data_IF_069423845988
#
_entry.id   IF_069423845988
#
_cell.length_a   1.000
_cell.length_b   1.000
_cell.length_c   1.000
_cell.angle_alpha   90.00
_cell.angle_beta   90.00
_cell.angle_gamma   90.00
#
_symmetry.space_group_name_H-M   'P 1'
#
loop_
_entity.id
_entity.type
_entity.pdbx_description
1 polymer ?
#
# COMPACT_ATOMS: atom_id res chain seq x y z
N UNK A 1 -27.55 1.87 -2.44
CA UNK A 1 -26.16 2.06 -1.95
C UNK A 1 -25.53 1.76 -3.01
N UNK A 2 -24.58 2.02 -4.03
CA UNK A 2 -23.86 1.96 -4.75
C UNK A 2 -22.67 0.68 -4.80
N UNK A 3 -22.21 -0.47 -4.54
CA UNK A 3 -21.18 -1.65 -4.23
C UNK A 3 -19.93 -0.38 -4.55
N UNK A 4 -18.97 -0.86 -3.60
CA UNK A 4 -17.58 -0.35 -3.73
C UNK A 4 -17.06 -0.75 -5.24
N UNK A 5 -17.39 -2.03 -5.92
CA UNK A 5 -16.99 -2.13 -7.30
C UNK A 5 -17.30 -1.48 -7.80
N UNK A 6 -18.84 -0.55 -8.21
CA UNK A 6 -19.50 0.15 -8.90
C UNK A 6 -18.84 1.42 -8.97
N UNK A 7 -18.50 1.94 -7.75
CA UNK A 7 -18.26 3.25 -7.50
C UNK A 7 -16.74 3.18 -8.17
N UNK A 8 -15.63 2.08 -8.09
CA UNK A 8 -14.57 1.66 -8.37
C UNK A 8 -14.34 1.78 -9.84
N UNK A 9 -15.66 1.28 -10.42
CA UNK A 9 -15.58 1.06 -12.32
C UNK A 9 -15.82 2.59 -12.16
N UNK A 10 -17.06 3.14 -11.99
CA UNK A 10 -17.50 4.35 -12.81
C UNK A 10 -16.30 5.21 -12.60
N UNK A 11 -15.46 5.31 -11.07
CA UNK A 11 -14.39 6.24 -11.46
C UNK A 11 -13.11 6.16 -12.49
N UNK A 12 -13.00 4.44 -12.15
CA UNK A 12 -11.96 4.22 -13.26
C UNK A 12 -12.71 4.72 -15.00
N UNK A 13 -13.82 4.55 -15.74
CA UNK A 13 -14.33 4.71 -16.31
C UNK A 13 -14.23 6.25 -17.08
N UNK A 14 -14.45 7.40 -15.86
CA UNK A 14 -14.39 8.67 -15.92
C UNK A 14 -12.81 9.02 -15.24
N UNK A 15 -11.71 8.41 -15.80
CA UNK A 15 -10.66 8.51 -14.61
C UNK A 15 -9.55 9.35 -16.19
N UNK A 16 -10.07 10.89 -16.03
CA UNK A 16 -8.86 11.41 -16.73
C UNK A 16 -7.38 11.88 -16.16
N UNK A 17 -7.18 13.28 -15.56
CA UNK A 17 -5.73 13.43 -14.31
C UNK A 17 -7.01 14.22 -13.57
N UNK A 18 -6.59 13.52 -12.03
CA UNK A 18 -6.95 14.12 -11.18
C UNK A 18 -5.82 14.14 -9.71
N UNK A 19 -5.75 15.16 -9.13
CA UNK A 19 -4.88 15.72 -8.10
C UNK A 19 -5.73 15.21 -6.93
N UNK A 20 -4.94 14.40 -5.69
CA UNK A 20 -5.21 13.79 -4.73
C UNK A 20 -4.91 14.20 -3.51
N UNK A 21 -3.58 15.06 -3.85
CA UNK A 21 -3.28 15.94 -2.84
C UNK A 21 -1.89 16.74 -3.51
N UNK A 22 -1.97 17.95 -2.59
CA UNK A 22 -1.17 19.16 -3.01
C UNK A 22 -0.55 19.41 -1.52
N UNK A 23 0.26 19.97 -1.57
CA UNK A 23 1.06 20.80 -0.26
C UNK A 23 2.14 21.70 -0.65
N UNK A 24 2.36 22.90 0.07
CA UNK A 24 3.45 23.45 -0.26
C UNK A 24 4.25 24.03 1.25
N UNK A 25 5.34 23.37 1.16
CA UNK A 25 6.54 24.01 2.45
C UNK A 25 7.34 24.25 1.75
N UNK A 26 8.59 24.96 2.79
CA UNK A 26 9.85 25.63 2.72
C UNK A 26 10.81 24.26 2.65
N UNK A 27 11.51 24.52 1.84
CA UNK A 27 12.94 23.42 2.13
C UNK A 27 13.86 24.34 1.82
N UNK A 28 15.00 23.65 2.97
CA UNK A 28 16.25 24.57 3.10
C UNK A 28 17.04 24.08 2.43
N UNK A 29 18.47 24.05 1.40
CA UNK A 29 19.17 23.10 1.11
C UNK A 29 20.31 24.68 0.81
N UNK A 30 21.65 24.28 2.18
CA UNK A 30 22.15 24.98 2.69
C UNK A 30 22.00 26.34 3.19
N UNK A 31 22.52 27.50 2.70
CA UNK A 31 21.94 28.54 2.85
C UNK A 31 20.81 28.94 1.94
N UNK A 32 20.23 28.40 1.33
CA UNK A 32 18.67 29.24 0.19
C UNK A 32 17.37 28.46 1.14
N UNK A 33 16.25 28.67 1.19
CA UNK A 33 15.33 28.47 1.53
C UNK A 33 14.13 28.63 -0.09
N UNK A 34 13.89 27.65 0.01
CA UNK A 34 12.42 28.11 -1.45
C UNK A 34 11.68 27.03 -1.14
N UNK A 35 10.27 27.92 -1.81
CA UNK A 35 9.35 27.03 -1.80
C UNK A 35 9.18 25.83 -2.13
N UNK A 36 8.64 24.84 -1.94
CA UNK A 36 8.70 23.85 -2.89
C UNK A 36 6.94 23.63 -2.65
N UNK A 37 6.22 22.84 -4.21
CA UNK A 37 4.91 22.59 -4.38
C UNK A 37 5.28 21.14 -4.64
N UNK A 38 4.59 20.10 -3.65
CA UNK A 38 4.39 18.64 -4.37
C UNK A 38 2.92 18.49 -4.30
N UNK A 39 2.90 17.99 -5.71
CA UNK A 39 1.28 17.26 -6.48
C UNK A 39 1.31 15.62 -6.41
N UNK A 40 0.39 15.02 -5.99
CA UNK A 40 0.03 13.82 -5.99
C UNK A 40 -0.90 13.56 -6.40
N UNK A 41 -1.11 12.64 -7.78
CA UNK A 41 -2.40 11.92 -8.41
C UNK A 41 -2.50 10.84 -8.94
N UNK A 42 -3.51 10.94 -9.63
CA UNK A 42 -3.63 9.64 -10.46
C UNK A 42 -4.55 10.01 -12.18
N UNK A 43 -3.70 9.60 -12.89
CA UNK A 43 -4.11 9.70 -14.25
C UNK A 43 -4.67 8.29 -14.63
N UNK A 44 -5.62 7.94 -15.99
CA UNK A 44 -5.49 7.15 -16.76
C UNK A 44 -4.39 7.34 -17.53
N UNK A 45 -4.06 6.51 -18.29
CA UNK A 45 -2.62 6.49 -19.44
C UNK A 45 -2.87 4.96 -20.38
N UNK A 46 -4.29 5.01 -20.85
CA UNK A 46 -3.91 4.27 -22.32
C UNK A 46 -4.72 2.58 -21.19
N UNK A 47 -4.13 1.49 -21.35
CA UNK A 47 -5.24 0.81 -20.44
C UNK A 47 -4.33 0.83 -18.91
N UNK A 48 -3.65 1.64 -18.37
CA UNK A 48 -3.29 1.58 -17.06
C UNK A 48 -3.68 2.82 -16.85
N UNK A 49 -3.39 2.78 -15.09
CA UNK A 49 -3.58 3.86 -14.09
C UNK A 49 -2.17 4.13 -13.52
N UNK A 50 -1.97 5.21 -13.79
CA UNK A 50 -0.92 5.82 -13.09
C UNK A 50 -0.96 6.81 -11.99
N UNK A 51 -0.28 6.24 -10.74
CA UNK A 51 -0.12 7.04 -9.32
C UNK A 51 0.86 8.01 -9.63
N UNK A 52 1.18 9.36 -9.81
CA UNK A 52 2.39 9.96 -9.70
C UNK A 52 2.28 11.02 -8.64
N UNK A 53 3.16 11.51 -8.70
CA UNK A 53 3.62 12.81 -7.64
C UNK A 53 4.85 14.31 -8.61
N UNK A 54 4.49 14.96 -7.69
CA UNK A 54 5.47 16.10 -8.95
C UNK A 54 5.95 17.11 -7.75
N UNK A 55 7.29 17.53 -7.87
CA UNK A 55 7.93 18.39 -7.10
C UNK A 55 8.42 19.54 -7.55
N UNK A 56 8.04 20.51 -7.41
CA UNK A 56 8.61 21.63 -7.65
C UNK A 56 9.14 22.51 -6.60
N UNK A 57 10.07 23.37 -7.17
CA UNK A 57 11.29 24.08 -6.16
C UNK A 57 11.38 25.47 -7.05
N UNK A 58 11.13 26.38 -6.15
CA UNK A 58 10.57 27.84 -6.28
C UNK A 58 9.81 27.88 -7.86
N UNK A 59 10.27 28.77 -8.59
CA UNK A 59 10.16 29.08 -9.96
C UNK A 59 10.21 28.01 -11.32
N UNK A 60 11.30 26.60 -10.86
CA UNK A 60 11.63 25.62 -11.63
C UNK A 60 10.45 24.89 -12.02
N UNK A 61 10.58 23.90 -12.99
CA UNK A 61 9.65 22.78 -13.84
C UNK A 61 9.34 22.24 -12.46
N UNK A 62 8.38 21.71 -12.58
CA UNK A 62 7.81 20.32 -12.01
C UNK A 62 8.34 19.12 -12.08
N UNK A 63 8.91 18.51 -11.79
CA UNK A 63 9.57 16.63 -11.93
C UNK A 63 8.44 16.02 -11.66
N UNK A 64 7.82 14.92 -12.98
CA UNK A 64 7.13 14.03 -12.69
C UNK A 64 7.53 12.81 -12.51
N UNK A 65 7.79 12.22 -11.16
CA UNK A 65 8.06 11.03 -10.81
C UNK A 65 6.94 9.99 -10.64
N UNK A 66 6.60 9.08 -11.28
CA UNK A 66 5.80 7.63 -11.73
C UNK A 66 5.86 6.79 -10.25
N UNK A 67 5.14 7.19 -8.97
CA UNK A 67 4.75 6.41 -8.02
C UNK A 67 4.31 4.61 -8.07
N UNK A 68 3.81 4.35 -8.96
CA UNK A 68 2.76 3.21 -9.07
C UNK A 68 2.28 3.35 -10.44
N UNK A 69 2.21 2.22 -11.03
CA UNK A 69 0.84 1.38 -12.39
C UNK A 69 0.76 0.45 -12.23
N UNK A 70 -0.62 0.29 -12.38
CA UNK A 70 -1.48 -0.84 -12.80
C UNK A 70 -2.47 -0.35 -14.03
N UNK A 71 -2.55 -2.19 -14.14
CA UNK A 71 -4.07 -1.94 -14.38
C UNK A 71 -5.28 -1.82 -14.20
N UNK A 72 -6.42 -2.02 -14.63
CA UNK A 72 -7.88 -1.88 -13.76
C UNK A 72 -7.73 -2.35 -12.63
N UNK A 73 -7.63 -3.58 -12.42
CA UNK A 73 -7.88 -4.94 -11.54
C UNK A 73 -6.68 -4.77 -10.28
N UNK A 74 -5.69 -4.28 -10.90
CA UNK A 74 -4.59 -4.05 -9.93
C UNK A 74 -4.88 -2.68 -9.30
N UNK A 75 -5.53 -1.77 -10.00
CA UNK A 75 -6.01 0.16 -9.35
C UNK A 75 -6.95 -0.39 -8.37
N UNK A 76 -8.05 -1.22 -8.58
CA UNK A 76 -9.14 -1.76 -7.74
C UNK A 76 -8.37 -2.26 -6.81
N UNK A 77 -7.51 -3.02 -6.71
CA UNK A 77 -6.38 -3.60 -5.85
C UNK A 77 -5.67 -2.78 -4.83
N UNK A 78 -5.55 -2.01 -5.41
CA UNK A 78 -4.77 -0.59 -4.56
C UNK A 78 -5.66 -0.28 -3.55
N UNK A 79 -6.69 0.49 -4.86
CA UNK A 79 -7.97 0.88 -3.58
C UNK A 79 -8.14 0.25 -2.60
N UNK A 80 -8.67 -0.96 -2.90
CA UNK A 80 -9.30 -1.54 -1.80
C UNK A 80 -7.85 -1.57 -0.53
N UNK A 81 -6.59 -1.65 -0.75
CA UNK A 81 -5.70 -1.35 0.35
C UNK A 81 -5.23 -0.10 1.02
N UNK A 82 -5.39 0.76 0.25
CA UNK A 82 -4.76 1.98 0.68
C UNK A 82 -5.86 3.13 0.96
N UNK A 83 -6.77 2.97 1.82
CA UNK A 83 -7.71 4.11 2.66
C UNK A 83 -7.36 5.12 2.48
N UNK A 84 -6.61 5.75 2.76
CA UNK A 84 -6.34 7.36 2.27
C UNK A 84 -6.20 7.57 0.75
N UNK A 85 -5.94 6.53 -0.24
CA UNK A 85 -6.33 6.82 -1.71
C UNK A 85 -7.64 6.92 -2.16
N UNK A 86 -8.69 5.89 -1.43
CA UNK A 86 -10.12 5.77 -1.32
C UNK A 86 -10.89 7.30 -1.53
N UNK A 87 -9.99 7.58 -0.08
CA UNK A 87 -11.13 9.03 0.38
C UNK A 87 -10.50 9.86 -0.16
N UNK A 88 -9.20 10.32 -0.53
CA UNK A 88 -9.01 11.36 -1.71
C UNK A 88 -9.81 11.28 -2.52
N UNK A 89 -10.05 9.82 -3.63
CA UNK A 89 -11.24 9.67 -4.73
C UNK A 89 -12.17 9.73 -4.62
N UNK A 90 -13.20 10.30 -3.25
CA UNK A 90 -13.94 10.33 -2.48
C UNK A 90 -15.11 8.73 -2.95
N UNK A 91 -14.40 7.73 -3.02
CA UNK A 91 -14.56 6.06 -3.07
C UNK A 91 -15.85 6.04 -1.36
N UNK A 92 -17.16 5.71 -1.66
CA UNK A 92 -17.53 4.36 -0.78
C UNK A 92 -16.33 3.85 0.22
N UNK A 93 -16.15 3.50 1.25
CA UNK A 93 -15.68 2.22 2.08
C UNK A 93 -16.11 0.99 1.41
N UNK A 94 -15.46 0.45 1.68
CA UNK A 94 -15.95 -1.18 0.70
C UNK A 94 -16.26 -2.00 2.10
N UNK A 95 -17.30 -3.25 1.72
CA UNK A 95 -17.47 -3.60 2.88
C UNK A 95 -16.41 -4.61 3.22
N UNK A 96 -16.44 -5.11 4.53
CA UNK A 96 -15.57 -5.87 4.91
C UNK A 96 -15.64 -7.36 3.71
N UNK A 97 -16.27 -7.68 3.53
CA UNK A 97 -16.65 -8.72 2.90
C UNK A 97 -16.07 -8.47 0.96
N UNK A 98 -16.09 -7.11 0.64
CA UNK A 98 -15.62 -6.67 -0.47
C UNK A 98 -13.90 -6.79 -0.36
N UNK A 99 -13.62 -6.21 0.82
CA UNK A 99 -11.77 -5.88 0.97
C UNK A 99 -11.36 -7.80 1.04
N UNK A 100 -12.00 -8.59 1.71
CA UNK A 100 -11.60 -9.94 2.06
C UNK A 100 -11.79 -10.61 0.65
N UNK A 101 -12.64 -10.35 -0.81
CA UNK A 101 -12.68 -11.26 -1.90
C UNK A 101 -11.53 -10.58 -2.74
N UNK A 102 -11.49 -9.31 -2.79
CA UNK A 102 -10.59 -8.78 -3.16
C UNK A 102 -8.98 -8.77 -3.08
N UNK A 103 -8.65 -9.03 -1.38
CA UNK A 103 -7.44 -9.60 -1.06
C UNK A 103 -7.11 -11.12 -1.65
N UNK A 104 -8.68 -11.59 -1.62
CA UNK A 104 -8.29 -13.16 -2.22
C UNK A 104 -8.17 -13.35 -3.58
N UNK A 105 -8.68 -12.70 -4.26
CA UNK A 105 -8.83 -12.67 -5.99
C UNK A 105 -7.32 -11.50 -6.29
N UNK A 106 -6.38 -11.23 -5.62
CA UNK A 106 -5.30 -10.85 -5.54
C UNK A 106 -4.49 -12.08 -5.23
N UNK A 107 -4.55 -12.93 -4.09
CA UNK A 107 -3.69 -13.77 -4.20
C UNK A 107 -3.94 -14.65 -5.00
N UNK A 108 -4.52 -15.27 -5.32
CA UNK A 108 -5.16 -15.78 -6.35
C UNK A 108 -4.72 -15.36 -8.21
N UNK A 109 -4.69 -14.11 -8.19
CA UNK A 109 -3.64 -13.91 -9.24
C UNK A 109 -2.26 -13.83 -9.07
N UNK A 110 -1.80 -14.66 -8.02
CA UNK A 110 0.10 -14.76 -7.52
C UNK A 110 0.02 -13.10 -7.42
N UNK A 111 -0.41 -12.37 -6.74
CA UNK A 111 0.17 -11.23 -6.33
C UNK A 111 0.80 -11.43 -4.50
N UNK A 112 1.78 -11.07 -3.74
CA UNK A 112 2.24 -11.19 -2.84
C UNK A 112 1.77 -9.91 -1.96
N UNK A 113 0.93 -10.15 -0.96
CA UNK A 113 0.57 -8.87 -0.01
C UNK A 113 1.79 -9.12 1.15
N UNK A 114 2.16 -7.38 1.43
CA UNK A 114 2.80 -7.26 2.34
C UNK A 114 2.97 -6.43 3.39
N UNK A 115 2.96 -6.66 4.72
CA UNK A 115 2.70 -5.49 5.73
C UNK A 115 4.02 -5.22 6.17
N UNK A 116 4.37 -3.71 6.04
CA UNK A 116 5.48 -3.40 6.60
C UNK A 116 6.30 -3.11 5.95
N UNK A 117 7.79 -2.53 5.80
CA UNK A 117 8.19 -2.07 5.21
C UNK A 117 9.46 -2.73 5.81
N UNK A 118 11.02 -2.87 4.97
CA UNK A 118 11.95 -3.82 5.91
C UNK A 118 13.06 -2.91 6.76
N UNK A 119 12.54 -1.15 6.70
CA UNK A 119 12.92 -0.30 7.34
C UNK A 119 12.13 0.36 8.86
N UNK A 120 10.84 0.09 8.95
CA UNK A 120 10.06 0.41 10.14
C UNK A 120 10.47 -0.25 11.81
N UNK A 121 11.65 -0.45 11.57
CA UNK A 121 12.64 -0.74 12.48
C UNK A 121 13.17 -0.22 13.59
N UNK A 122 12.49 1.01 15.05
CA UNK A 122 12.95 1.72 15.65
C UNK A 122 14.40 1.01 16.05
N UNK A 123 15.14 2.40 16.28
CA UNK A 123 16.75 1.87 16.87
C UNK A 123 16.52 2.07 18.35
N UNK A 124 16.31 0.69 19.42
CA UNK A 124 16.54 0.37 20.77
C UNK A 124 18.31 1.29 20.81
N UNK A 125 17.89 1.72 22.39
CA UNK A 125 18.50 2.37 23.32
C UNK A 125 20.66 1.80 23.42
N UNK A 126 20.32 0.34 22.66
CA UNK A 126 20.99 -0.82 22.40
C UNK A 126 21.86 -0.25 21.52
N UNK A 127 21.49 0.25 20.80
CA UNK A 127 22.32 0.75 19.20
C UNK A 127 21.67 -0.96 18.02
N UNK A 128 21.01 -1.55 18.61
CA UNK A 128 20.16 -2.44 17.74
C UNK A 128 18.81 -2.14 16.64
N UNK A 129 18.73 -2.30 15.48
CA UNK A 129 17.83 -2.03 14.26
C UNK A 129 17.03 -3.50 14.64
N UNK A 130 15.18 -3.40 15.20
CA UNK A 130 14.53 -4.47 15.38
C UNK A 130 13.35 -4.53 14.10
N UNK A 131 12.99 -5.02 13.08
CA UNK A 131 11.82 -5.04 12.17
C UNK A 131 11.43 -6.22 11.88
N UNK A 132 10.07 -5.91 11.26
CA UNK A 132 9.67 -7.54 10.22
C UNK A 132 8.38 -7.04 9.46
N UNK A 133 8.42 -7.88 8.66
CA UNK A 133 7.26 -7.82 7.85
C UNK A 133 6.21 -9.00 7.86
N UNK A 134 4.88 -8.97 7.41
CA UNK A 134 4.03 -10.39 7.46
C UNK A 134 3.59 -10.23 5.62
N UNK A 135 3.99 -11.67 5.13
CA UNK A 135 3.91 -11.59 3.48
C UNK A 135 2.71 -12.73 3.94
N UNK A 136 1.77 -12.66 2.76
CA UNK A 136 0.42 -13.88 2.41
C UNK A 136 0.59 -13.89 0.94
N UNK A 137 1.01 -15.05 0.98
CA UNK A 137 0.99 -15.48 -1.16
C UNK A 137 0.07 -16.14 -1.13
N UNK A 138 -0.72 -17.27 -2.34
CA UNK A 138 -1.54 -18.05 -2.29
C UNK A 138 -1.49 -18.42 -4.06
N UNK A 139 -1.84 -19.63 -3.45
CA UNK A 139 -2.04 -20.91 -5.22
C UNK A 139 -3.20 -21.01 -5.36
N UNK A 140 -4.55 -20.90 -6.03
CA UNK A 140 -5.77 -21.89 -5.70
C UNK A 140 -6.79 -21.31 -4.60
N UNK A 141 -6.52 -22.42 -3.25
CA UNK A 141 -7.26 -22.06 -2.27
C UNK A 141 -6.35 -22.72 -1.09
N UNK A 142 -4.75 -22.58 -1.22
CA UNK A 142 -3.89 -23.06 -0.36
C UNK A 142 -3.17 -21.38 -0.33
N UNK A 143 -3.15 -21.15 0.93
CA UNK A 143 -2.08 -19.73 1.31
C UNK A 143 -0.97 -20.39 2.25
N UNK A 144 0.54 -19.08 2.14
CA UNK A 144 1.15 -19.47 2.94
C UNK A 144 1.52 -17.84 3.20
N UNK A 145 1.40 -17.46 4.71
CA UNK A 145 1.74 -17.04 5.20
C UNK A 145 2.97 -16.84 5.90
N UNK A 146 3.97 -15.93 5.79
CA UNK A 146 5.57 -15.81 6.05
C UNK A 146 5.35 -14.73 7.69
N UNK A 147 5.55 -15.17 8.16
CA UNK A 147 6.24 -13.90 9.22
C UNK A 147 7.71 -13.31 9.28
N UNK A 148 8.31 -12.64 8.76
CA UNK A 148 9.69 -12.34 9.55
C UNK A 148 10.04 -11.17 9.88
N UNK A 149 11.02 -11.60 10.86
CA UNK A 149 11.43 -10.59 12.01
C UNK A 149 12.93 -10.73 11.74
N UNK A 150 13.65 -9.47 11.95
CA UNK A 150 14.93 -9.68 12.03
C UNK A 150 15.75 -8.28 12.99
N UNK A 151 16.96 -8.76 13.35
CA UNK A 151 17.76 -7.87 14.29
C UNK A 151 19.23 -7.53 13.78
N UNK A 152 19.24 -6.14 13.80
CA UNK A 152 20.39 -6.20 13.06
C UNK A 152 21.56 -5.41 14.58
N UNK A 153 22.23 -5.79 14.70
CA UNK A 153 23.22 -4.78 15.55
C UNK A 153 24.43 -3.73 15.07
N UNK A 154 24.40 -2.79 15.60
CA UNK A 154 25.67 -1.73 15.07
C UNK A 154 26.86 -2.20 14.04
N UNK A 155 26.69 -1.76 13.05
CA UNK A 155 28.06 -2.26 11.59
C UNK A 155 27.73 -3.78 11.53
N UNK A 156 26.70 -4.11 12.32
CA UNK A 156 26.82 -6.24 11.38
C UNK A 156 25.68 -6.17 10.65
N UNK A 157 26.02 -7.53 10.24
CA UNK A 157 24.68 -7.88 9.39
C UNK A 157 23.66 -8.34 9.98
N UNK A 158 22.14 -8.02 9.36
CA UNK A 158 20.70 -8.47 9.55
C UNK A 158 20.47 -9.74 9.90
N UNK A 159 19.93 -10.42 10.97
CA UNK A 159 19.96 -11.98 11.53
C UNK A 159 18.36 -11.82 11.20
N UNK A 160 18.00 -12.81 10.11
CA UNK A 160 16.46 -12.87 9.72
C UNK A 160 16.12 -14.14 10.65
N UNK A 161 14.64 -14.17 11.15
CA UNK A 161 14.10 -15.22 11.59
C UNK A 161 13.01 -15.08 10.72
N UNK A 162 12.40 -16.58 10.53
CA UNK A 162 10.87 -16.67 9.27
C UNK A 162 10.05 -17.55 9.96
N UNK A 163 9.29 -17.20 10.59
CA UNK A 163 8.04 -18.20 10.46
C UNK A 163 6.87 -18.62 9.29
N UNK A 164 6.85 -19.75 9.11
CA UNK A 164 6.15 -19.80 8.07
C UNK A 164 5.05 -20.90 8.45
N UNK A 165 3.73 -20.51 7.57
CA UNK A 165 2.27 -21.36 8.14
C UNK A 165 1.85 -21.34 6.53
N UNK A 166 1.66 -22.68 6.11
CA UNK A 166 0.64 -22.96 5.03
C UNK A 166 -0.88 -22.64 5.48
N UNK A 167 -1.71 -22.26 5.23
CA UNK A 167 -3.14 -21.82 5.71
C UNK A 167 -4.26 -22.24 4.24
N UNK A 168 -5.14 -23.18 4.53
CA UNK A 168 -6.65 -23.29 4.21
C UNK A 168 -7.63 -21.95 3.98
N UNK A 169 -8.40 -21.95 3.55
CA UNK A 169 -9.31 -21.00 3.24
C UNK A 169 -10.13 -20.90 4.65
N UNK A 170 -10.56 -21.25 5.61
CA UNK A 170 -11.28 -21.46 6.52
C UNK A 170 -10.00 -20.46 7.86
N UNK A 171 -8.69 -21.44 7.48
CA UNK A 171 -7.68 -20.86 8.39
C UNK A 171 -7.46 -19.25 8.57
N UNK A 172 -6.95 -18.99 7.03
CA UNK A 172 -7.07 -17.21 6.51
C UNK A 172 -8.02 -16.92 7.35
N UNK A 173 -9.63 -17.41 6.78
CA UNK A 173 -10.64 -16.45 7.37
C UNK A 173 -10.57 -15.98 9.00
N UNK A 174 -10.47 -17.28 9.65
CA UNK A 174 -10.11 -17.01 10.98
C UNK A 174 -9.46 -16.54 11.38
N UNK A 175 -8.18 -16.56 10.97
CA UNK A 175 -6.86 -15.58 11.71
C UNK A 175 -7.24 -13.79 10.74
N UNK A 176 -8.29 -13.69 10.05
CA UNK A 176 -8.98 -12.09 9.20
C UNK A 176 -9.64 -11.99 10.88
N UNK A 177 -10.44 -12.68 11.36
CA UNK A 177 -10.93 -12.44 12.78
C UNK A 177 -10.11 -11.93 13.58
N UNK A 178 -9.34 -12.14 13.99
CA UNK A 178 -8.26 -12.15 14.96
C UNK A 178 -6.69 -11.85 15.29
N UNK A 179 -6.45 -11.33 13.80
CA UNK A 179 -4.74 -11.15 13.67
C UNK A 179 -4.35 -9.58 12.51
N UNK A 180 -4.34 -8.65 13.30
CA UNK A 180 -4.18 -7.66 12.71
C UNK A 180 -3.06 -7.46 11.73
N UNK A 181 -2.32 -8.22 11.84
CA UNK A 181 -0.97 -8.29 10.60
C UNK A 181 -2.03 -8.81 9.63
N UNK A 182 -2.50 -9.67 9.71
CA UNK A 182 -3.02 -10.30 8.36
C UNK A 182 -4.35 -9.35 7.87
N UNK A 183 -4.84 -8.94 8.77
CA UNK A 183 -6.32 -7.46 8.20
C UNK A 183 -5.36 -6.09 7.48
N UNK A 184 -4.52 -6.26 7.82
CA UNK A 184 -4.04 -4.99 7.31
C UNK A 184 -3.54 -5.36 5.86
N UNK A 185 -3.29 -6.60 6.09
CA UNK A 185 -2.70 -6.58 4.21
C UNK A 185 -4.36 -6.56 3.07
N UNK A 186 -5.28 -6.91 4.07
CA UNK A 186 -6.44 -7.33 3.23
C UNK A 186 -7.09 -5.36 3.15
N UNK A 187 -6.55 -4.59 3.88
CA UNK A 187 -7.24 -3.26 3.94
C UNK A 187 -7.84 -3.07 5.35
N UNK A 188 -8.25 -3.61 5.83
CA UNK A 188 -9.48 -4.05 7.20
C UNK A 188 -8.84 -3.20 7.99
N UNK A 189 -10.08 -2.31 8.78
CA UNK A 189 -9.78 -1.80 9.94
C UNK A 189 -9.38 -2.70 10.85
N UNK A 190 -8.59 -2.05 11.61
CA UNK A 190 -7.95 -2.12 13.02
C UNK A 190 -9.59 -2.69 14.42
N UNK A 191 -9.33 -3.11 15.10
CA UNK A 191 -10.42 -3.35 15.95
C UNK A 191 -10.30 -2.55 17.01
#
# INVERSE_FOLDING_TARGET
MSSFAGAAAALIAALGERVISESTYVETVGATSYPVRQRIGVRRDGDTIVHWATTQRGDGAAEPAEVARWDERGFVGALLAQAHLRAALGLPEPTEDEQIEGGLARLRAGERLRSGGADDGGRSGDGVVRGGWTELSGDGDRFVLELVSFEQARGGEPVYQTQRQELGLDELRGLLATSDPVRVLFGLPWR
#
